data_IF_570661513667
#
_entry.id   IF_570661513667
#
_cell.length_a   1.000
_cell.length_b   1.000
_cell.length_c   1.000
_cell.angle_alpha   90.00
_cell.angle_beta   90.00
_cell.angle_gamma   90.00
#
_symmetry.space_group_name_H-M   'P 1'
#
loop_
_entity.id
_entity.type
_entity.pdbx_description
1 polymer ?
#
# COMPACT_ATOMS: atom_id res chain seq x y z
N UNK A 1 2.46 4.71 4.62
CA UNK A 1 1.34 3.32 5.17
C UNK A 1 -0.41 3.67 4.56
N UNK A 2 -1.26 2.77 4.10
CA UNK A 2 -2.13 3.50 3.06
C UNK A 2 -3.35 4.16 3.71
N UNK A 3 -4.00 4.93 3.13
CA UNK A 3 -4.89 5.76 3.99
C UNK A 3 -6.50 4.96 3.89
N UNK A 4 -7.40 4.85 4.33
CA UNK A 4 -8.40 4.28 4.52
C UNK A 4 -9.43 5.69 4.27
N UNK A 5 -9.69 6.19 3.13
CA UNK A 5 -10.39 7.75 3.68
C UNK A 5 -11.38 6.92 2.87
N UNK A 6 -12.92 7.89 3.05
CA UNK A 6 -14.27 7.29 2.34
C UNK A 6 -14.22 8.00 1.17
N UNK A 7 -14.36 7.11 0.08
CA UNK A 7 -14.40 7.13 -1.47
C UNK A 7 -15.95 7.82 -1.24
N UNK A 8 -17.10 8.25 -1.03
CA UNK A 8 -17.91 9.07 -1.40
C UNK A 8 -18.07 10.98 -0.86
N UNK A 9 -16.49 10.46 -0.05
CA UNK A 9 -16.81 12.74 0.72
C UNK A 9 -16.19 13.17 -1.27
N UNK A 10 -16.10 14.80 -1.18
CA UNK A 10 -16.07 14.78 -1.99
C UNK A 10 -14.48 15.19 -2.25
N UNK A 11 -14.17 15.00 -3.23
CA UNK A 11 -12.24 15.19 -3.51
C UNK A 11 -12.01 16.66 -3.75
N UNK A 12 -12.67 17.39 -2.56
CA UNK A 12 -11.77 18.65 -2.58
C UNK A 12 -11.00 18.70 -1.53
N UNK A 13 -9.86 19.41 -1.19
CA UNK A 13 -8.62 19.12 -0.12
C UNK A 13 -9.05 19.44 1.38
N UNK A 14 -10.51 20.18 1.30
CA UNK A 14 -11.29 20.15 2.58
C UNK A 14 -11.62 19.10 3.54
N UNK A 15 -12.30 18.83 2.55
CA UNK A 15 -13.12 17.04 3.02
C UNK A 15 -12.29 16.10 3.11
N UNK A 16 -10.87 16.07 2.33
CA UNK A 16 -9.61 15.35 2.82
C UNK A 16 -9.09 15.42 4.28
N UNK A 17 -8.63 16.25 4.54
CA UNK A 17 -8.37 17.42 5.52
C UNK A 17 -8.88 16.87 6.64
N UNK A 18 -10.23 16.76 6.73
CA UNK A 18 -10.85 16.33 7.79
C UNK A 18 -10.81 15.33 7.70
N UNK A 19 -11.06 14.28 6.92
CA UNK A 19 -10.92 13.03 6.98
C UNK A 19 -9.70 12.70 7.99
N UNK A 20 -8.12 12.99 7.67
CA UNK A 20 -7.09 13.01 7.60
C UNK A 20 -6.81 13.05 9.15
N UNK A 21 -7.98 14.23 9.67
CA UNK A 21 -7.59 14.50 10.94
C UNK A 21 -8.10 13.32 12.08
N UNK A 22 -9.79 13.03 11.21
CA UNK A 22 -10.19 11.92 11.81
C UNK A 22 -9.55 10.53 12.17
N UNK A 23 -8.66 10.69 11.12
CA UNK A 23 -7.73 9.33 10.40
C UNK A 23 -6.43 8.86 12.14
N UNK A 24 -6.06 10.68 11.88
CA UNK A 24 -5.06 10.45 12.76
C UNK A 24 -5.45 10.46 14.17
N UNK A 25 -6.56 11.13 14.49
CA UNK A 25 -7.03 11.13 16.07
C UNK A 25 -7.50 9.61 16.70
N UNK A 26 -8.18 8.44 15.60
CA UNK A 26 -8.63 7.56 15.56
C UNK A 26 -7.29 6.34 15.46
N UNK A 27 -6.18 6.83 15.02
CA UNK A 27 -4.85 5.70 15.26
C UNK A 27 -3.92 6.68 16.13
N UNK A 28 -4.14 7.67 17.16
CA UNK A 28 -3.85 7.91 18.62
C UNK A 28 -2.77 6.55 19.06
N UNK A 29 -1.93 6.32 19.06
CA UNK A 29 -1.38 4.86 20.18
C UNK A 29 -0.98 4.13 19.00
N UNK A 30 -1.48 3.84 17.73
CA UNK A 30 -0.22 2.77 16.74
C UNK A 30 0.70 3.35 16.50
N UNK A 31 2.19 3.17 17.21
CA UNK A 31 3.45 3.35 16.77
C UNK A 31 3.75 3.26 15.60
N UNK A 32 4.42 3.81 14.84
CA UNK A 32 4.61 3.47 13.35
C UNK A 32 3.89 3.79 11.78
N UNK A 33 2.36 4.41 12.22
CA UNK A 33 1.27 4.86 10.94
C UNK A 33 1.74 6.41 10.59
N UNK A 34 2.67 5.78 9.36
CA UNK A 34 2.91 7.39 8.65
C UNK A 34 1.92 7.35 7.33
N UNK A 35 1.02 7.75 7.70
CA UNK A 35 0.09 8.17 5.87
C UNK A 35 1.34 8.89 5.04
N UNK A 36 1.03 8.34 3.73
CA UNK A 36 1.79 9.22 2.73
C UNK A 36 1.07 9.85 2.12
N UNK A 37 1.03 11.52 1.98
CA UNK A 37 -0.11 12.34 0.75
C UNK A 37 0.67 12.58 -0.21
N UNK A 38 -0.06 13.00 -1.07
CA UNK A 38 0.87 14.19 -2.08
C UNK A 38 -0.42 15.04 -2.65
N UNK A 39 0.01 16.40 -2.58
CA UNK A 39 -0.68 17.47 -3.11
C UNK A 39 -0.22 18.06 -4.18
N UNK A 40 -0.93 18.06 -5.10
CA UNK A 40 -0.56 18.70 -6.52
C UNK A 40 -1.48 19.73 -6.68
N UNK A 41 -1.06 21.03 -6.74
CA UNK A 41 -1.76 22.01 -6.97
C UNK A 41 -1.59 22.15 -8.61
N UNK A 42 -2.88 22.86 -9.30
CA UNK A 42 -2.07 23.25 -10.90
C UNK A 42 -2.50 24.60 -10.65
N UNK A 43 -1.89 25.50 -10.84
CA UNK A 43 -1.50 27.12 -11.62
C UNK A 43 -3.18 27.20 -12.44
N UNK A 44 -3.94 28.28 -12.42
CA UNK A 44 -4.62 28.71 -12.84
C UNK A 44 -4.38 29.42 -14.41
N UNK A 45 -4.71 28.70 -15.13
CA UNK A 45 -4.71 29.13 -16.85
C UNK A 45 -6.04 29.97 -16.92
N UNK A 46 -5.70 31.00 -18.17
CA UNK A 46 -6.70 31.70 -19.04
C UNK A 46 -8.00 30.60 -19.31
N UNK A 47 -7.64 29.36 -19.21
CA UNK A 47 -8.38 28.41 -20.04
C UNK A 47 -9.18 27.58 -18.54
N UNK A 48 -8.22 27.04 -17.60
CA UNK A 48 -8.87 26.26 -16.22
C UNK A 48 -8.44 27.09 -15.21
N UNK A 49 -9.64 27.23 -13.67
CA UNK A 49 -9.43 27.19 -12.99
C UNK A 49 -8.40 26.91 -12.17
N UNK A 50 -7.81 27.10 -11.05
CA UNK A 50 -6.80 26.39 -10.08
C UNK A 50 -7.32 25.45 -9.88
N UNK A 51 -6.78 24.25 -9.44
CA UNK A 51 -7.06 22.96 -9.11
C UNK A 51 -6.55 22.00 -8.35
N UNK A 52 -6.26 21.62 -7.37
CA UNK A 52 -6.21 21.15 -6.03
C UNK A 52 -6.47 19.25 -6.34
N UNK A 53 -5.45 18.61 -6.45
CA UNK A 53 -5.31 17.32 -6.18
C UNK A 53 -4.75 16.70 -4.91
N UNK A 54 -5.28 15.93 -4.32
CA UNK A 54 -4.88 15.24 -3.31
C UNK A 54 -4.89 13.66 -3.66
N UNK A 55 -2.92 13.10 -3.76
CA UNK A 55 -3.30 11.41 -3.83
C UNK A 55 -2.49 11.02 -2.71
N UNK A 56 -3.31 9.70 -2.04
CA UNK A 56 -2.85 8.98 -1.56
C UNK A 56 -3.11 7.21 -1.48
N UNK A 57 -1.74 6.50 -0.65
CA UNK A 57 -2.28 5.45 -1.26
C UNK A 57 -3.13 4.91 -0.36
N UNK A 58 -4.27 3.72 -1.03
CA UNK A 58 -5.23 3.30 -0.92
C UNK A 58 -5.11 1.53 -1.12
N UNK A 59 -5.60 1.08 0.54
CA UNK A 59 -5.94 -1.03 -0.10
C UNK A 59 -6.60 -0.99 -0.56
N UNK A 60 -6.29 -1.83 -1.54
CA UNK A 60 -7.16 -2.33 -2.96
C UNK A 60 -6.94 -3.96 -2.26
N UNK A 61 -8.13 -4.38 -2.42
CA UNK A 61 -8.11 -5.82 -2.70
C UNK A 61 -7.48 -6.19 -4.03
N UNK A 62 -6.10 -7.36 -3.50
CA UNK A 62 -5.94 -7.98 -4.93
C UNK A 62 -6.32 -8.92 -5.45
N UNK A 63 -6.32 -8.93 -6.81
CA UNK A 63 -7.38 -10.00 -7.94
C UNK A 63 -6.81 -11.02 -7.19
N UNK A 64 -6.17 -11.51 -6.40
CA UNK A 64 -5.21 -12.72 -6.48
C UNK A 64 -5.92 -13.37 -4.94
N UNK A 65 -6.64 -14.57 -5.31
CA UNK A 65 -6.66 -14.93 -3.98
C UNK A 65 -5.70 -15.82 -3.57
N UNK A 66 -4.92 -15.30 -2.84
CA UNK A 66 -3.88 -15.72 -1.71
C UNK A 66 -4.01 -17.01 -1.07
N UNK A 67 -4.26 -18.21 -0.77
CA UNK A 67 -4.70 -19.03 -0.21
C UNK A 67 -3.17 -20.02 0.27
N UNK A 68 -2.46 -19.55 0.43
CA UNK A 68 -1.13 -20.48 0.72
C UNK A 68 0.28 -19.07 0.76
N UNK A 69 1.39 -20.42 1.15
CA UNK A 69 3.14 -19.33 1.30
C UNK A 69 2.79 -18.82 -0.27
N UNK A 70 3.26 -17.62 -0.47
CA UNK A 70 3.58 -17.24 -2.00
C UNK A 70 5.26 -16.46 -1.73
N UNK A 71 5.85 -16.92 -2.79
CA UNK A 71 7.06 -15.62 -3.04
C UNK A 71 7.11 -15.21 -4.18
N UNK A 72 8.07 -13.88 -4.14
CA UNK A 72 8.32 -13.20 -5.00
C UNK A 72 9.23 -13.90 -6.28
N UNK A 73 8.97 -14.00 -7.35
CA UNK A 73 9.78 -14.72 -8.50
C UNK A 73 9.91 -13.41 -9.66
N UNK A 74 11.11 -14.12 -9.90
CA UNK A 74 12.08 -13.23 -11.30
C UNK A 74 12.47 -13.91 -12.54
N UNK A 75 11.22 -14.35 -13.34
CA UNK A 75 12.00 -15.64 -14.29
C UNK A 75 13.12 -14.82 -15.16
N UNK A 76 13.13 -13.84 -15.46
CA UNK A 76 14.13 -12.90 -16.45
C UNK A 76 14.49 -12.15 -15.52
N UNK A 77 15.64 -11.58 -16.07
CA UNK A 77 16.15 -10.70 -15.36
C UNK A 77 16.22 -9.00 -16.46
N UNK A 78 16.53 -7.65 -15.72
CA UNK A 78 16.64 -6.76 -16.87
C UNK A 78 14.88 -5.91 -16.91
N UNK A 79 13.90 -6.15 -16.16
CA UNK A 79 13.00 -5.70 -15.98
C UNK A 79 12.06 -5.93 -15.38
N UNK A 80 11.27 -4.99 -14.24
CA UNK A 80 10.83 -4.68 -13.00
C UNK A 80 9.20 -5.69 -13.19
N UNK A 81 8.63 -5.33 -14.54
CA UNK A 81 7.53 -6.18 -15.29
C UNK A 81 7.80 -7.72 -15.47
N UNK A 82 9.03 -8.39 -15.28
CA UNK A 82 8.89 -9.73 -15.00
C UNK A 82 8.92 -10.11 -13.63
N UNK A 83 9.03 -9.38 -12.59
CA UNK A 83 8.54 -9.24 -11.01
C UNK A 83 7.12 -10.13 -10.96
N UNK A 84 7.40 -11.50 -10.53
CA UNK A 84 6.05 -11.84 -10.34
C UNK A 84 5.99 -12.76 -8.78
N UNK A 85 4.37 -12.38 -8.29
CA UNK A 85 3.93 -13.83 -7.40
C UNK A 85 3.92 -14.58 -7.59
N UNK A 86 4.18 -15.48 -7.13
CA UNK A 86 3.81 -17.16 -7.57
C UNK A 86 3.27 -17.88 -6.23
N UNK A 87 2.92 -19.08 -6.10
CA UNK A 87 2.66 -20.02 -4.81
C UNK A 87 4.23 -20.56 -4.57
N UNK A 88 4.62 -20.79 -3.17
CA UNK A 88 5.65 -21.29 -3.01
C UNK A 88 5.29 -22.72 -3.37
N UNK A 89 6.38 -23.61 -3.65
CA UNK A 89 6.27 -25.07 -4.01
C UNK A 89 6.20 -25.73 -2.92
N UNK A 90 5.63 -26.86 -2.98
CA UNK A 90 5.16 -28.19 -1.33
C UNK A 90 6.51 -28.27 -0.76
N UNK A 91 7.95 -28.68 -2.05
CA UNK A 91 9.01 -29.02 -1.88
C UNK A 91 9.61 -28.49 -1.10
N UNK A 92 9.58 -27.07 -0.99
CA UNK A 92 10.30 -25.54 -0.48
C UNK A 92 9.29 -25.50 0.90
N UNK A 93 8.29 -26.31 1.52
CA UNK A 93 7.47 -26.23 2.71
C UNK A 93 7.95 -27.31 3.59
N UNK A 94 9.28 -27.14 3.83
CA UNK A 94 10.08 -28.13 4.76
C UNK A 94 9.82 -27.45 6.40
N UNK A 95 9.39 -28.50 7.21
CA UNK A 95 9.49 -27.87 8.81
C UNK A 95 10.45 -26.93 9.10
N UNK A 96 10.59 -26.32 9.77
CA UNK A 96 11.73 -25.52 10.68
C UNK A 96 12.75 -26.45 11.43
N UNK A 97 13.79 -26.48 11.18
CA UNK A 97 14.75 -27.36 12.32
C UNK A 97 14.81 -26.98 13.74
N UNK A 98 15.29 -27.92 14.09
CA UNK A 98 15.16 -27.63 16.11
C UNK A 98 16.01 -26.08 16.07
N UNK A 99 14.83 -25.32 17.13
CA UNK A 99 15.50 -23.62 17.06
C UNK A 99 15.59 -22.74 16.04
N UNK A 100 14.66 -23.48 14.99
CA UNK A 100 14.18 -22.21 13.62
C UNK A 100 12.60 -22.24 14.08
N UNK A 101 11.80 -21.32 14.04
CA UNK A 101 10.48 -20.85 13.66
C UNK A 101 9.98 -20.23 12.31
N UNK A 102 8.30 -20.68 12.22
CA UNK A 102 8.11 -20.65 10.91
C UNK A 102 7.75 -18.72 11.37
N UNK A 103 7.26 -17.82 10.45
CA UNK A 103 7.04 -16.74 10.51
C UNK A 103 6.24 -16.31 9.53
N UNK A 104 4.92 -15.62 9.83
CA UNK A 104 4.02 -14.80 8.84
C UNK A 104 3.97 -13.61 8.74
N UNK A 105 4.89 -13.21 7.53
CA UNK A 105 5.52 -12.02 7.02
C UNK A 105 4.52 -10.64 6.80
N UNK A 106 4.29 -9.92 7.45
CA UNK A 106 3.13 -8.69 6.98
C UNK A 106 3.77 -7.72 5.71
N UNK A 107 5.23 -7.16 5.71
CA UNK A 107 5.55 -6.49 5.10
C UNK A 107 7.05 -6.89 4.87
N UNK A 108 7.78 -6.58 4.04
CA UNK A 108 9.10 -7.18 3.53
C UNK A 108 10.23 -5.49 3.11
N UNK A 109 10.54 -5.24 3.61
CA UNK A 109 11.87 -3.84 3.31
C UNK A 109 12.36 -4.51 1.59
N UNK A 110 12.57 -3.60 0.78
CA UNK A 110 13.73 -4.11 -0.19
C UNK A 110 14.70 -3.18 -0.01
N UNK A 111 16.16 -3.98 -0.52
CA UNK A 111 17.97 -3.13 -0.53
C UNK A 111 17.85 -3.12 -1.58
#
# INVERSE_FOLDING_TARGET
>A
GCVDIDPTSPDTVDGFLEQITVLVDTQKGIEGYEPEVALRKTPATDETPSQSACFYSRLQKGKVDIRGAVELFMPQRGAINNLKLRPLAQAARIPPHVGCVEVRVRAVGLN
#
